data_IF_107619143177
#
_entry.id   IF_107619143177
#
_cell.length_a   1.000
_cell.length_b   1.000
_cell.length_c   1.000
_cell.angle_alpha   90.00
_cell.angle_beta   90.00
_cell.angle_gamma   90.00
#
_symmetry.space_group_name_H-M   'P 1'
#
loop_
_entity.id
_entity.type
_entity.pdbx_description
1 polymer ?
#
# COMPACT_ATOMS: atom_id res chain seq x y z
N UNK A 1 -3.00 -18.55 -9.91
CA UNK A 1 -4.40 -16.96 -10.81
C UNK A 1 -4.01 -15.63 -10.27
N UNK A 2 -3.74 -15.30 -11.41
CA UNK A 2 -3.67 -13.21 -10.83
C UNK A 2 -5.22 -12.93 -11.05
N UNK A 3 -5.59 -11.65 -10.02
CA UNK A 3 -6.90 -11.16 -10.01
C UNK A 3 -6.36 -10.06 -11.37
N UNK A 4 -7.46 -9.62 -12.14
CA UNK A 4 -7.50 -8.94 -13.16
C UNK A 4 -7.97 -7.94 -12.39
N UNK A 5 -7.84 -6.52 -13.12
CA UNK A 5 -8.46 -5.08 -12.46
C UNK A 5 -10.04 -5.15 -12.05
N UNK A 6 -10.54 -5.40 -12.91
CA UNK A 6 -12.07 -5.79 -12.71
C UNK A 6 -12.66 -6.89 -11.51
N UNK A 7 -11.98 -7.67 -11.32
CA UNK A 7 -11.88 -8.68 -10.03
C UNK A 7 -11.30 -8.03 -8.85
N UNK A 8 -10.06 -7.25 -8.94
CA UNK A 8 -9.71 -6.41 -7.56
C UNK A 8 -10.41 -5.69 -7.06
N UNK A 9 -11.39 -4.41 -8.33
CA UNK A 9 -12.84 -3.38 -8.27
C UNK A 9 -13.97 -4.42 -6.98
N UNK A 10 -14.27 -5.57 -7.76
CA UNK A 10 -15.14 -6.30 -7.55
C UNK A 10 -15.21 -6.68 -6.40
N UNK A 11 -14.26 -7.37 -5.63
CA UNK A 11 -13.43 -8.00 -4.42
C UNK A 11 -13.84 -6.70 -3.57
N UNK A 12 -13.09 -6.03 -3.74
CA UNK A 12 -13.30 -4.58 -2.86
C UNK A 12 -14.87 -4.09 -2.81
N UNK A 13 -15.45 -4.39 -3.37
CA UNK A 13 -16.87 -3.49 -3.32
C UNK A 13 -17.59 -5.05 -2.71
N UNK A 14 -17.20 -5.93 -2.85
CA UNK A 14 -18.22 -7.07 -2.48
C UNK A 14 -17.39 -6.96 -0.69
N UNK A 15 -16.71 -6.23 -0.28
CA UNK A 15 -16.11 -6.33 1.14
C UNK A 15 -15.26 -8.42 1.08
N UNK A 16 -15.11 -8.07 0.04
CA UNK A 16 -14.15 -9.70 0.59
C UNK A 16 -12.54 -9.64 0.12
N UNK A 17 -12.10 -8.69 -0.23
CA UNK A 17 -11.03 -7.71 0.53
C UNK A 17 -10.78 -6.57 0.81
N UNK A 18 -10.30 -6.15 1.89
CA UNK A 18 -10.44 -4.27 2.50
C UNK A 18 -9.44 -4.12 2.35
N UNK A 19 -9.07 -2.92 1.39
CA UNK A 19 -8.40 -1.78 1.10
C UNK A 19 -8.79 -0.69 1.90
N UNK A 20 -8.32 -0.27 2.61
CA UNK A 20 -8.72 1.09 3.26
C UNK A 20 -7.41 2.64 3.91
N UNK A 21 -7.89 3.35 2.88
CA UNK A 21 -8.51 3.99 1.71
C UNK A 21 -8.25 2.81 0.76
N UNK A 22 -9.21 3.36 -0.04
CA UNK A 22 -8.93 2.66 -1.60
C UNK A 22 -9.09 3.29 -2.44
N UNK A 23 -7.94 3.75 -3.36
CA UNK A 23 -7.70 4.76 -4.43
C UNK A 23 -7.87 4.11 -5.71
N UNK A 24 -8.50 4.08 -6.78
CA UNK A 24 -8.74 3.25 -7.89
C UNK A 24 -8.13 4.06 -8.85
N UNK A 25 -7.08 4.81 -8.72
CA UNK A 25 -5.94 5.11 -9.35
C UNK A 25 -5.09 4.80 -9.21
N UNK A 26 -5.04 4.05 -8.30
CA UNK A 26 -3.89 2.37 -7.77
C UNK A 26 -3.47 1.60 -8.56
N UNK A 27 -5.23 1.05 -8.76
CA UNK A 27 -5.49 -0.34 -10.24
C UNK A 27 -4.66 -0.01 -11.53
N UNK A 28 -3.80 -1.33 -10.98
CA UNK A 28 -3.69 -1.58 -12.75
C UNK A 28 -3.97 -3.03 -12.89
N UNK A 29 -3.80 -3.11 -14.32
CA UNK A 29 -4.31 -4.55 -15.04
C UNK A 29 -4.54 -5.84 -14.46
N UNK A 30 -3.51 -6.10 -13.17
CA UNK A 30 -3.74 -7.27 -12.52
C UNK A 30 -2.97 -7.01 -10.80
N UNK A 31 -2.85 -6.04 -10.78
CA UNK A 31 -2.06 -5.27 -9.21
C UNK A 31 -2.33 -4.56 -8.84
N UNK A 32 -2.37 -3.58 -7.33
CA UNK A 32 -2.72 -2.20 -6.96
C UNK A 32 -1.85 -1.83 -6.25
N UNK A 33 -1.26 -0.51 -6.32
CA UNK A 33 -0.21 0.01 -5.95
C UNK A 33 -0.19 0.84 -4.63
N UNK A 34 0.23 0.40 -3.92
CA UNK A 34 0.28 0.70 -2.45
C UNK A 34 1.03 2.02 -2.07
N UNK A 35 0.43 3.01 -1.42
CA UNK A 35 0.96 4.04 -1.20
C UNK A 35 1.99 3.83 0.96
N UNK A 36 2.75 4.32 0.94
CA UNK A 36 4.13 4.29 2.37
C UNK A 36 3.11 5.40 2.65
N UNK A 37 2.42 5.25 4.57
CA UNK A 37 1.76 6.30 5.12
C UNK A 37 3.37 6.93 5.90
N UNK A 38 2.84 7.94 6.82
CA UNK A 38 4.02 8.23 7.61
C UNK A 38 5.31 7.79 8.34
N UNK A 39 4.74 6.27 8.87
CA UNK A 39 5.27 5.89 10.26
C UNK A 39 6.49 4.61 9.72
N UNK A 40 7.57 4.51 9.90
CA UNK A 40 8.54 3.70 9.38
C UNK A 40 9.30 2.57 10.82
N UNK A 41 9.85 1.71 10.49
CA UNK A 41 10.64 0.91 11.72
C UNK A 41 11.69 0.87 10.75
N UNK A 42 13.15 0.59 11.60
CA UNK A 42 14.55 0.27 10.84
C UNK A 42 14.29 -1.15 11.76
N UNK A 43 15.61 -1.92 10.68
CA UNK A 43 15.36 -2.99 11.04
C UNK A 43 16.49 -3.46 12.43
N UNK A 44 17.12 -2.34 12.91
CA UNK A 44 17.98 -2.29 13.94
C UNK A 44 17.18 -1.27 14.91
N UNK A 45 16.20 -0.82 14.32
CA UNK A 45 15.56 0.35 15.58
C UNK A 45 13.94 -0.22 15.96
N UNK A 46 13.72 0.15 17.70
CA UNK A 46 13.08 -0.59 18.14
C UNK A 46 11.68 1.35 18.47
N UNK A 47 12.73 2.12 17.59
CA UNK A 47 11.76 3.37 17.36
C UNK A 47 10.86 3.78 16.17
N UNK A 48 9.41 4.38 15.77
CA UNK A 48 9.13 4.47 14.87
C UNK A 48 9.62 6.05 14.64
N UNK A 49 10.10 6.01 13.32
CA UNK A 49 10.09 6.96 12.67
C UNK A 49 9.15 7.59 11.45
N UNK A 50 9.04 9.44 11.41
CA UNK A 50 8.43 9.97 10.25
C UNK A 50 9.43 9.59 9.25
N UNK A 51 8.82 8.73 7.93
CA UNK A 51 9.59 8.44 7.16
C UNK A 51 9.44 10.29 6.01
N UNK A 52 8.78 11.05 6.26
CA UNK A 52 8.52 12.30 5.28
C UNK A 52 9.73 13.23 5.93
N UNK A 53 9.99 12.82 7.38
CA UNK A 53 11.31 13.82 7.79
C UNK A 53 12.54 12.96 8.06
N UNK A 54 12.27 11.91 7.67
CA UNK A 54 13.48 11.32 7.53
C UNK A 54 13.55 10.39 6.35
N UNK A 55 14.09 11.62 5.60
CA UNK A 55 14.43 10.48 3.91
C UNK A 55 15.95 9.94 4.01
N UNK A 56 15.63 8.82 4.07
CA UNK A 56 16.89 8.04 4.38
C UNK A 56 17.67 7.90 3.18
N UNK A 57 18.64 8.89 2.88
CA UNK A 57 19.68 8.59 2.42
C UNK A 57 20.34 7.17 2.02
N UNK A 58 19.77 6.59 1.25
CA UNK A 58 20.25 5.18 1.11
C UNK A 58 21.54 5.43 0.41
N UNK A 59 22.61 4.93 1.28
CA UNK A 59 24.10 5.45 1.15
C UNK A 59 24.72 3.99 0.41
#
# INVERSE_FOLDING_TARGET
MILTDAQIRETVEKGIIKIDPFDSDCIQPATYDFRVGEEGLTAEGREKINIEKKRVNCS
#
